data_IF_228490638297
#
_entry.id   IF_228490638297
#
_cell.length_a   1.000
_cell.length_b   1.000
_cell.length_c   1.000
_cell.angle_alpha   90.00
_cell.angle_beta   90.00
_cell.angle_gamma   90.00
#
_symmetry.space_group_name_H-M   'P 1'
#
loop_
_entity.id
_entity.type
_entity.pdbx_description
1 polymer ?
#
# COMPACT_ATOMS: atom_id res chain seq x y z
N UNK A 1 54.88 13.45 -43.93
CA UNK A 1 54.71 11.95 -43.93
C UNK A 1 54.30 11.60 -42.79
N UNK A 2 53.36 11.99 -41.91
CA UNK A 2 52.18 12.23 -40.35
C UNK A 2 50.86 12.22 -40.95
N UNK A 3 50.20 10.57 -41.12
CA UNK A 3 48.43 11.03 -41.31
C UNK A 3 48.38 9.78 -41.35
N UNK A 4 48.12 8.60 -39.85
CA UNK A 4 47.07 7.17 -39.94
C UNK A 4 47.05 6.84 -39.07
N UNK A 5 47.72 6.92 -37.52
CA UNK A 5 47.39 6.51 -36.11
C UNK A 5 45.91 6.40 -35.30
N UNK A 6 45.33 7.85 -35.53
CA UNK A 6 44.37 8.33 -34.33
C UNK A 6 43.03 7.94 -34.87
N UNK A 7 42.70 6.97 -36.18
CA UNK A 7 41.36 6.20 -35.90
C UNK A 7 40.88 5.19 -35.71
N UNK A 8 42.49 4.17 -34.87
CA UNK A 8 42.01 2.99 -34.25
C UNK A 8 41.63 3.36 -32.96
N UNK A 9 42.10 4.10 -31.89
CA UNK A 9 41.93 4.57 -30.76
C UNK A 9 40.03 4.74 -30.80
N UNK A 10 39.31 5.66 -31.76
CA UNK A 10 38.68 5.93 -31.56
C UNK A 10 37.16 5.37 -31.60
N UNK A 11 37.57 4.51 -32.43
CA UNK A 11 36.33 2.97 -32.65
C UNK A 11 36.52 1.85 -31.80
N UNK A 12 37.99 1.93 -30.96
CA UNK A 12 37.81 0.88 -29.38
C UNK A 12 37.36 1.62 -28.26
N UNK A 13 37.33 3.28 -28.29
CA UNK A 13 36.49 3.78 -27.24
C UNK A 13 35.05 3.89 -27.55
N UNK A 14 35.06 3.72 -28.15
CA UNK A 14 33.29 4.04 -28.70
C UNK A 14 32.76 2.28 -28.55
N UNK A 15 33.46 1.43 -28.55
CA UNK A 15 32.94 -0.06 -28.53
C UNK A 15 32.67 -0.02 -27.15
N UNK A 16 33.80 -0.36 -26.46
CA UNK A 16 33.84 0.12 -24.53
C UNK A 16 32.83 0.80 -24.03
N UNK A 17 32.48 1.93 -24.75
CA UNK A 17 31.53 2.81 -24.24
C UNK A 17 30.00 2.48 -24.37
N UNK A 18 29.97 1.57 -25.69
CA UNK A 18 28.75 0.67 -25.89
C UNK A 18 28.74 -0.58 -25.16
N UNK A 19 29.33 -1.20 -25.04
CA UNK A 19 29.59 -1.76 -24.24
C UNK A 19 29.19 -2.15 -22.68
N UNK A 20 29.03 -0.73 -22.14
CA UNK A 20 29.60 -0.43 -20.67
C UNK A 20 27.71 -0.03 -20.49
N UNK A 21 27.33 0.71 -21.91
CA UNK A 21 25.48 1.12 -21.79
C UNK A 21 24.49 -0.34 -21.80
N UNK A 22 25.01 -1.67 -22.48
CA UNK A 22 24.36 -2.70 -22.75
C UNK A 22 24.40 -3.72 -21.33
N UNK A 23 25.52 -3.43 -20.27
CA UNK A 23 25.57 -4.04 -19.07
C UNK A 23 24.76 -3.44 -17.84
N UNK A 24 24.28 -2.12 -18.49
CA UNK A 24 23.49 -1.16 -17.33
C UNK A 24 22.37 -1.85 -17.71
N UNK A 25 21.77 -2.34 -18.84
CA UNK A 25 20.33 -2.65 -19.06
C UNK A 25 20.19 -3.81 -18.67
N UNK A 26 21.38 -4.74 -18.26
CA UNK A 26 20.91 -6.23 -18.17
C UNK A 26 20.28 -6.64 -16.84
N UNK A 27 19.34 -6.32 -16.34
CA UNK A 27 19.07 -7.05 -15.05
C UNK A 27 17.50 -6.99 -14.91
N UNK A 28 16.60 -7.23 -15.68
CA UNK A 28 15.57 -7.23 -16.29
C UNK A 28 15.02 -8.28 -15.08
N UNK A 29 15.00 -8.32 -14.00
CA UNK A 29 13.91 -9.25 -12.96
C UNK A 29 12.56 -7.98 -13.72
N UNK A 30 11.64 -9.21 -13.94
CA UNK A 30 10.53 -8.37 -14.32
C UNK A 30 9.55 -7.60 -13.77
N UNK A 31 10.13 -6.15 -13.84
CA UNK A 31 9.76 -4.91 -13.50
C UNK A 31 8.16 -5.35 -14.14
N UNK A 32 7.02 -5.24 -14.01
CA UNK A 32 6.17 -4.93 -13.97
C UNK A 32 5.81 -3.29 -13.84
N UNK A 33 5.09 -2.49 -14.60
CA UNK A 33 5.14 -1.11 -14.42
C UNK A 33 5.06 -0.88 -13.13
N UNK A 34 5.05 0.21 -12.42
CA UNK A 34 5.20 0.28 -11.09
C UNK A 34 3.40 0.62 -11.21
N UNK A 35 2.68 0.66 -10.32
CA UNK A 35 1.01 0.60 -10.28
C UNK A 35 1.19 2.06 -9.39
N UNK A 36 0.64 2.99 -10.52
CA UNK A 36 0.38 4.50 -9.91
C UNK A 36 -0.83 4.52 -8.91
N UNK A 37 -0.57 4.60 -7.82
CA UNK A 37 -1.78 4.61 -6.81
C UNK A 37 -2.15 5.79 -6.04
N UNK A 38 -3.49 5.93 -6.77
CA UNK A 38 -4.23 7.30 -6.48
C UNK A 38 -4.75 7.15 -4.80
N UNK A 39 -4.96 6.08 -3.84
CA UNK A 39 -5.86 6.17 -3.25
C UNK A 39 -5.26 4.96 -2.58
N UNK A 40 -5.54 4.91 -0.69
CA UNK A 40 -5.25 4.33 -0.31
C UNK A 40 -6.82 4.06 0.88
N UNK A 41 -7.32 2.87 1.29
CA UNK A 41 -8.35 3.30 2.43
C UNK A 41 -8.10 2.33 3.69
N UNK A 42 -7.67 2.37 4.90
CA UNK A 42 -7.43 1.21 5.67
C UNK A 42 -8.50 0.96 6.50
N UNK A 43 -9.13 0.06 6.83
CA UNK A 43 -10.24 -0.08 7.90
C UNK A 43 -9.54 -0.96 9.07
N UNK A 44 -9.52 -0.49 10.09
CA UNK A 44 -9.06 -1.13 11.79
C UNK A 44 -11.06 -1.31 12.42
N UNK A 45 -11.10 -2.34 12.64
CA UNK A 45 -12.34 -2.94 13.50
C UNK A 45 -11.97 -3.96 14.52
N UNK A 46 -11.61 -3.27 15.32
CA UNK A 46 -11.21 -3.83 16.76
C UNK A 46 -12.28 -4.81 17.23
N UNK A 47 -12.09 -6.28 17.39
CA UNK A 47 -12.98 -7.03 18.15
C UNK A 47 -13.90 -6.75 19.28
N UNK A 48 -13.19 -6.13 20.47
CA UNK A 48 -13.27 -5.21 21.69
C UNK A 48 -14.83 -4.40 21.82
N UNK A 49 -15.68 -4.01 20.72
CA UNK A 49 -16.32 -2.86 20.77
C UNK A 49 -15.87 -1.67 20.81
N UNK A 50 -14.79 -1.42 20.65
CA UNK A 50 -14.27 -0.11 20.10
C UNK A 50 -14.42 0.55 19.15
N UNK A 51 -14.67 2.08 18.72
CA UNK A 51 -14.98 2.58 17.45
C UNK A 51 -14.34 1.75 16.67
N UNK A 52 -14.71 1.66 14.57
CA UNK A 52 -14.06 1.30 13.36
C UNK A 52 -12.98 2.67 13.27
N UNK A 53 -11.83 2.59 13.13
CA UNK A 53 -11.26 3.89 12.62
C UNK A 53 -11.02 3.33 11.20
N UNK A 54 -11.21 4.54 10.36
CA UNK A 54 -11.20 4.10 8.99
C UNK A 54 -10.03 5.76 8.35
N UNK A 55 -9.06 4.90 8.32
CA UNK A 55 -8.12 6.22 6.73
C UNK A 55 -7.93 6.45 6.06
N UNK A 56 -8.68 7.43 5.05
CA UNK A 56 -8.59 7.41 3.80
C UNK A 56 -7.31 8.40 3.38
N UNK A 57 -5.89 8.22 2.69
CA UNK A 57 -4.83 8.26 2.28
C UNK A 57 -4.74 8.47 0.86
N UNK A 58 -4.40 9.72 -0.24
CA UNK A 58 -4.64 10.19 -1.02
C UNK A 58 -3.12 10.11 -1.48
N UNK A 59 -3.07 10.41 -3.01
CA UNK A 59 -1.59 10.61 -3.33
C UNK A 59 -1.01 12.13 -3.42
N UNK A 60 -1.46 12.78 -2.88
CA UNK A 60 -1.48 14.32 -3.04
C UNK A 60 -1.12 14.49 -0.78
N UNK A 61 -0.63 13.42 -0.84
CA UNK A 61 -0.20 12.92 0.74
C UNK A 61 -1.36 13.55 2.11
N UNK A 62 -2.75 13.74 1.74
CA UNK A 62 -3.76 14.21 2.45
C UNK A 62 -4.39 12.91 3.24
N UNK A 63 -4.82 13.06 4.69
CA UNK A 63 -5.73 11.65 5.20
C UNK A 63 -6.60 12.18 5.68
N UNK A 64 -7.95 11.67 5.43
CA UNK A 64 -9.38 11.76 6.15
C UNK A 64 -9.18 10.48 7.38
N UNK A 65 -8.79 10.72 8.39
CA UNK A 65 -9.11 9.73 9.47
C UNK A 65 -10.33 9.79 9.86
N UNK A 66 -11.11 8.70 9.96
CA UNK A 66 -13.00 8.66 10.37
C UNK A 66 -12.85 7.85 11.46
N UNK A 67 -13.10 8.15 12.72
CA UNK A 67 -13.50 7.32 14.03
C UNK A 67 -15.01 7.18 14.19
N UNK A 68 -15.28 5.95 13.57
CA UNK A 68 -17.17 5.44 13.76
C UNK A 68 -17.64 4.86 14.95
N UNK A 69 -18.63 5.73 15.15
CA UNK A 69 -19.09 4.47 16.34
C UNK A 69 -19.27 4.10 16.37
N UNK A 70 -19.54 2.43 17.10
CA UNK A 70 -20.10 0.82 17.27
C UNK A 70 -21.24 1.20 18.49
N UNK A 71 -21.77 0.74 17.93
CA UNK A 71 -23.26 0.88 19.29
C UNK A 71 -23.68 -0.90 18.71
N UNK A 72 -24.24 -1.40 20.62
CA UNK A 72 -24.69 -2.73 19.79
C UNK A 72 -25.78 -3.28 18.86
N UNK A 73 -26.40 -1.51 18.98
CA UNK A 73 -27.86 -1.45 18.04
C UNK A 73 -27.92 -1.75 17.07
N UNK A 74 -26.48 -1.35 15.98
CA UNK A 74 -26.49 -1.09 14.81
C UNK A 74 -25.40 -1.42 14.05
N UNK A 75 -25.22 -2.64 13.60
CA UNK A 75 -23.87 -3.75 13.39
C UNK A 75 -23.45 -2.32 11.75
N UNK A 76 -22.21 -2.09 11.99
CA UNK A 76 -21.81 -1.43 10.81
C UNK A 76 -21.09 -2.73 9.77
N UNK A 77 -21.21 -2.56 8.31
CA UNK A 77 -20.97 -3.13 7.67
C UNK A 77 -19.86 -2.71 7.31
N UNK A 78 -19.09 -3.23 7.21
CA UNK A 78 -17.12 -2.68 6.40
C UNK A 78 -17.15 -2.59 5.22
N UNK A 79 -17.97 -3.51 4.63
CA UNK A 79 -18.16 -3.51 3.21
C UNK A 79 -18.44 -1.95 2.27
N UNK A 80 -19.54 -1.00 3.31
CA UNK A 80 -20.42 -0.66 2.79
C UNK A 80 -19.39 1.09 3.41
N UNK A 81 -18.57 0.74 4.01
CA UNK A 81 -17.24 2.05 3.74
C UNK A 81 -16.59 2.21 2.95
N UNK A 82 -16.06 1.40 2.48
CA UNK A 82 -15.34 0.89 1.01
C UNK A 82 -16.20 1.34 -0.26
N UNK A 83 -17.39 1.72 -0.33
CA UNK A 83 -18.34 2.03 -1.19
C UNK A 83 -19.11 3.29 -0.65
N UNK A 84 -18.61 4.10 0.10
CA UNK A 84 -18.35 5.47 0.59
C UNK A 84 -19.58 5.80 1.42
N UNK A 85 -20.52 4.76 1.80
CA UNK A 85 -21.68 4.30 2.71
C UNK A 85 -21.48 4.70 4.21
N UNK A 86 -21.29 5.83 4.48
CA UNK A 86 -20.94 6.58 6.01
C UNK A 86 -22.28 6.73 6.59
N UNK A 87 -22.11 5.90 7.75
CA UNK A 87 -23.36 6.68 8.84
C UNK A 87 -23.83 7.52 9.00
N UNK A 88 -24.39 7.99 9.88
CA UNK A 88 -24.84 9.06 10.11
C UNK A 88 -24.04 10.38 10.80
N UNK A 89 -24.01 11.49 10.17
CA UNK A 89 -23.11 12.19 10.87
C UNK A 89 -22.95 12.30 12.42
N UNK A 90 -23.73 11.99 13.29
CA UNK A 90 -23.61 12.14 14.66
C UNK A 90 -22.95 10.88 14.80
N UNK A 91 -22.59 10.00 14.39
CA UNK A 91 -22.01 8.61 14.35
C UNK A 91 -20.55 8.66 14.15
N UNK A 92 -20.01 9.54 13.68
CA UNK A 92 -18.31 9.48 13.41
C UNK A 92 -17.98 10.97 13.77
N UNK A 93 -16.79 10.60 14.11
CA UNK A 93 -16.09 12.22 13.73
C UNK A 93 -15.19 12.13 12.63
N UNK A 94 -14.67 12.96 11.72
CA UNK A 94 -13.54 13.22 10.76
C UNK A 94 -12.37 14.42 10.85
N UNK A 95 -11.15 14.04 11.38
CA UNK A 95 -10.28 14.27 11.36
C UNK A 95 -9.43 14.54 9.85
N UNK A 96 -8.49 15.55 9.51
CA UNK A 96 -7.59 15.73 8.58
C UNK A 96 -6.47 16.32 8.72
N UNK A 97 -5.37 15.04 8.31
CA UNK A 97 -4.02 15.42 8.03
C UNK A 97 -2.69 14.75 7.36
N UNK A 98 -1.59 15.12 7.34
CA UNK A 98 -1.04 14.87 6.13
C UNK A 98 0.34 13.76 6.36
N UNK A 99 0.43 12.72 6.19
CA UNK A 99 1.56 11.87 5.88
C UNK A 99 2.40 13.22 5.03
N UNK A 100 4.03 12.38 5.11
CA UNK A 100 4.57 13.02 4.59
C UNK A 100 5.11 12.51 3.06
N UNK A 101 5.50 12.98 2.26
CA UNK A 101 5.93 12.59 0.90
C UNK A 101 6.53 11.64 0.88
N UNK A 102 7.91 11.43 1.86
CA UNK A 102 8.62 10.21 2.35
C UNK A 102 7.99 8.66 2.73
N UNK A 103 6.85 9.13 3.69
CA UNK A 103 5.73 8.45 3.66
C UNK A 103 5.08 7.66 2.81
N UNK A 104 4.04 8.45 2.27
CA UNK A 104 3.51 8.61 1.03
C UNK A 104 4.79 7.21 -0.04
N UNK A 105 5.79 7.37 -0.41
CA UNK A 105 6.53 7.32 -1.01
C UNK A 105 7.35 5.63 -0.76
N UNK A 106 7.40 5.82 0.57
CA UNK A 106 7.09 3.91 1.25
C UNK A 106 6.48 3.29 1.16
N UNK A 107 4.59 3.92 1.26
CA UNK A 107 3.71 3.01 1.36
C UNK A 107 3.72 2.41 -0.15
N UNK A 108 3.83 3.52 -1.33
CA UNK A 108 3.52 3.11 -2.76
C UNK A 108 4.55 2.13 -2.99
N UNK A 109 5.84 1.94 -2.76
CA UNK A 109 7.25 1.37 -2.98
C UNK A 109 6.54 -0.39 -2.37
N UNK A 110 6.02 0.01 -0.89
CA UNK A 110 5.69 -1.43 -0.55
C UNK A 110 4.03 -2.28 -0.94
N UNK A 111 3.78 -1.41 -1.51
CA UNK A 111 2.20 -2.17 -1.86
C UNK A 111 2.98 -2.56 -3.38
N UNK A 112 3.71 -2.00 -4.26
CA UNK A 112 4.53 -2.88 -5.07
C UNK A 112 5.16 -4.14 -5.24
N UNK A 113 6.20 -4.15 -4.37
CA UNK A 113 6.87 -4.80 -4.05
C UNK A 113 6.44 -6.28 -3.00
N UNK A 114 5.34 -5.96 -2.26
CA UNK A 114 4.51 -7.18 -2.17
C UNK A 114 3.06 -7.28 -3.11
N UNK A 115 3.20 -6.59 -4.46
CA UNK A 115 2.21 -6.94 -5.89
C UNK A 115 0.88 -7.00 -4.96
N UNK A 116 0.69 -6.16 -4.36
CA UNK A 116 -0.64 -5.92 -2.95
C UNK A 116 -2.39 -6.22 -3.95
N UNK A 117 -1.89 -5.64 -4.99
CA UNK A 117 -2.64 -5.64 -6.03
C UNK A 117 -3.30 -7.52 -6.51
N UNK A 118 -2.42 -8.39 -6.60
CA UNK A 118 -2.55 -9.59 -6.40
C UNK A 118 -2.90 -10.50 -5.83
N UNK A 119 -2.93 -9.62 -4.00
CA UNK A 119 -3.24 -10.18 -2.92
C UNK A 119 -4.47 -10.96 -2.72
N UNK A 120 -4.80 -11.94 -1.94
CA UNK A 120 -6.10 -12.83 -1.93
C UNK A 120 -6.87 -11.74 -0.60
N UNK A 121 -8.32 -11.15 -1.59
CA UNK A 121 -9.23 -10.72 -1.19
C UNK A 121 -9.56 -10.83 0.46
N UNK A 122 -9.23 -12.57 0.98
CA UNK A 122 -9.16 -12.96 2.16
C UNK A 122 -8.35 -13.45 2.51
N UNK A 123 -7.80 -12.56 3.42
CA UNK A 123 -6.22 -13.02 4.47
C UNK A 123 -6.77 -13.17 5.68
N UNK A 124 -7.70 -13.42 5.87
CA UNK A 124 -8.31 -14.02 7.57
C UNK A 124 -7.32 -14.86 7.97
N UNK A 125 -7.69 -15.22 9.43
CA UNK A 125 -6.68 -15.99 10.33
C UNK A 125 -7.50 -16.53 11.29
N UNK A 126 -7.47 -17.54 11.56
CA UNK A 126 -8.69 -18.09 12.90
C UNK A 126 -7.55 -18.39 13.57
N UNK A 127 -7.11 -18.31 14.47
CA UNK A 127 -6.32 -18.36 15.77
C UNK A 127 -7.32 -18.44 16.54
N UNK A 128 -7.60 -19.04 17.87
CA UNK A 128 -8.83 -19.18 18.61
C UNK A 128 -8.24 -18.14 19.76
N UNK A 129 -6.76 -17.82 20.38
CA UNK A 129 -6.00 -17.42 20.86
C UNK A 129 -6.18 -15.71 20.59
N UNK A 130 -6.34 -15.27 19.65
CA UNK A 130 -6.61 -14.13 19.14
C UNK A 130 -7.68 -13.25 18.64
N UNK A 131 -8.07 -12.33 19.26
CA UNK A 131 -9.08 -11.76 19.05
C UNK A 131 -8.76 -10.38 18.92
N UNK A 132 -8.39 -9.77 17.87
CA UNK A 132 -7.64 -8.45 17.39
C UNK A 132 -8.35 -7.45 16.53
N UNK A 133 -9.61 -8.12 16.06
CA UNK A 133 -10.65 -7.91 15.34
C UNK A 133 -10.15 -7.66 13.80
N UNK A 134 -10.77 -6.91 12.74
CA UNK A 134 -10.52 -7.17 11.78
C UNK A 134 -10.25 -5.74 11.26
N UNK A 135 -9.31 -6.12 9.82
CA UNK A 135 -8.18 -5.11 9.05
C UNK A 135 -8.50 -5.36 7.89
N UNK A 136 -8.31 -4.32 7.28
CA UNK A 136 -8.84 -4.40 5.78
C UNK A 136 -8.00 -3.42 4.88
N UNK A 137 -7.85 -3.63 3.86
CA UNK A 137 -6.75 -2.58 3.13
C UNK A 137 -7.52 -2.41 1.79
N UNK A 138 -7.51 -1.13 1.08
CA UNK A 138 -8.54 -0.70 -0.22
C UNK A 138 -6.89 -0.10 -1.04
N UNK A 139 -6.90 -0.68 -2.00
CA UNK A 139 -6.03 0.26 -2.87
C UNK A 139 -6.79 0.84 -4.24
N UNK A 140 -6.59 1.74 -4.85
CA UNK A 140 -7.24 2.64 -5.97
C UNK A 140 -5.41 2.94 -6.84
N UNK A 141 -5.84 2.08 -8.08
CA UNK A 141 -5.35 2.63 -9.27
C UNK A 141 -6.13 2.82 -10.75
N UNK A 142 -6.49 4.13 -10.78
CA UNK A 142 -7.04 4.41 -11.94
C UNK A 142 -8.68 3.89 -12.06
N UNK A 143 -9.22 3.43 -11.99
CA UNK A 143 -10.37 3.00 -12.38
C UNK A 143 -10.63 1.38 -11.47
N UNK A 144 -9.13 0.49 -11.19
CA UNK A 144 -9.33 -0.38 -10.58
C UNK A 144 -9.11 -0.14 -8.93
N UNK A 145 -9.81 -1.12 -8.56
CA UNK A 145 -9.98 -1.04 -7.02
C UNK A 145 -9.51 -2.19 -6.67
N UNK A 146 -8.69 -2.56 -5.40
CA UNK A 146 -8.28 -4.02 -4.70
C UNK A 146 -8.41 -4.10 -3.61
N UNK A 147 -9.08 -4.41 -2.96
CA UNK A 147 -9.49 -5.05 -1.15
C UNK A 147 -9.08 -6.10 -0.47
N UNK A 148 -8.15 -6.08 0.31
CA UNK A 148 -7.68 -7.33 1.16
C UNK A 148 -7.67 -7.01 2.17
N UNK A 149 -8.24 -8.36 3.31
CA UNK A 149 -8.44 -8.04 4.44
C UNK A 149 -9.01 -9.11 4.99
N UNK A 150 -9.58 -9.03 6.55
CA UNK A 150 -10.44 -10.17 7.29
C UNK A 150 -10.08 -10.53 8.86
N UNK A 151 -10.80 -11.30 9.33
CA UNK A 151 -10.35 -10.82 10.55
C UNK A 151 -8.73 -11.67 11.20
N UNK A 152 -8.77 -11.09 12.08
CA UNK A 152 -6.89 -10.98 12.18
C UNK A 152 -5.80 -11.36 11.10
N UNK A 153 -6.38 -10.39 10.17
CA UNK A 153 -5.63 -10.41 8.82
C UNK A 153 -4.07 -9.36 9.23
N UNK A 154 -3.14 -10.58 8.36
CA UNK A 154 -1.61 -10.10 8.87
C UNK A 154 -1.32 -10.94 10.13
N UNK A 155 -1.88 -11.76 10.63
CA UNK A 155 -1.30 -12.77 11.75
C UNK A 155 -1.21 -14.09 11.64
N UNK A 156 -1.47 -14.38 10.31
CA UNK A 156 -0.86 -15.61 9.52
C UNK A 156 0.75 -16.00 9.55
N UNK A 157 0.77 -17.08 9.20
CA UNK A 157 2.17 -17.29 8.60
C UNK A 157 2.52 -17.79 7.41
N UNK A 158 1.33 -17.62 6.43
CA UNK A 158 1.50 -17.80 4.81
C UNK A 158 2.06 -16.83 4.44
N UNK A 159 1.99 -16.65 3.05
CA UNK A 159 2.81 -15.62 2.07
C UNK A 159 1.86 -14.44 2.39
N UNK A 160 0.84 -14.45 1.97
CA UNK A 160 -0.59 -13.60 2.20
C UNK A 160 -0.90 -12.83 3.24
N UNK A 161 -0.84 -13.23 4.46
CA UNK A 161 -0.82 -12.80 5.88
C UNK A 161 0.57 -11.99 5.49
N UNK A 162 1.57 -12.38 5.38
CA UNK A 162 2.89 -11.96 5.93
C UNK A 162 2.93 -10.40 4.87
N UNK A 163 2.85 -10.38 3.23
CA UNK A 163 2.86 -9.26 2.36
C UNK A 163 1.51 -8.37 3.27
N UNK A 164 0.67 -8.87 3.70
CA UNK A 164 -0.82 -7.79 4.11
C UNK A 164 0.12 -7.53 5.51
N UNK A 165 0.36 -7.71 6.28
CA UNK A 165 1.16 -7.55 7.74
C UNK A 165 2.05 -6.57 7.13
N UNK A 166 3.18 -7.03 6.03
CA UNK A 166 4.07 -5.86 5.52
C UNK A 166 3.80 -4.36 5.44
N UNK A 167 2.73 -4.28 4.68
CA UNK A 167 2.02 -3.15 4.44
C UNK A 167 1.11 -2.40 5.56
N UNK A 168 0.36 -3.12 6.29
CA UNK A 168 -0.26 -2.69 7.44
C UNK A 168 0.66 -1.74 8.35
N UNK A 169 1.80 -2.46 8.34
CA UNK A 169 3.08 -2.13 9.41
C UNK A 169 3.15 -0.51 9.00
N UNK A 170 3.67 -0.46 7.48
CA UNK A 170 3.95 0.79 7.03
C UNK A 170 2.90 1.90 6.98
N UNK A 171 1.73 1.23 7.14
CA UNK A 171 0.48 2.24 7.36
C UNK A 171 0.33 2.48 8.74
N UNK A 172 0.52 2.29 9.59
CA UNK A 172 0.53 2.31 10.64
C UNK A 172 1.50 3.03 11.53
N UNK A 173 3.25 3.22 11.03
CA UNK A 173 4.29 4.41 11.05
C UNK A 173 3.87 5.17 10.71
N UNK A 174 3.59 5.26 9.27
CA UNK A 174 3.23 6.56 8.68
C UNK A 174 1.72 7.75 8.97
N UNK A 175 0.85 6.80 9.35
CA UNK A 175 -0.15 7.54 10.54
C UNK A 175 0.65 7.97 11.81
N UNK A 176 0.51 7.22 12.55
CA UNK A 176 1.51 7.52 13.80
C UNK A 176 2.04 8.98 13.59
N UNK A 177 2.90 8.95 12.27
CA UNK A 177 3.97 10.34 12.42
C UNK A 177 2.79 11.35 11.80
N UNK A 178 1.49 11.33 11.28
CA UNK A 178 0.66 11.94 10.66
C UNK A 178 -0.19 12.94 11.46
N UNK A 179 0.82 14.37 11.32
CA UNK A 179 0.62 15.53 13.06
C UNK A 179 -0.66 16.45 11.94
#
# INVERSE_FOLDING_TARGET
MFRTENKKYGVSLLLAFMMIMFALTGCGSGSGEALDISKVTYVKSPGNQQNIEMYVISSDCTVKHYDIKQTSDKKIVIRDLFEGKLPSSEEYTVDSSKVSPEGWQQLENKLNETEFIYLSGDVSYTDQLMDEGSFFVEIQTGMIKHLAGGYNAGRGKDKDNKKFRSVTDILDNILADAG
#
